data_IF_389592004326
#
_entry.id   IF_389592004326
#
_cell.length_a   1.000
_cell.length_b   1.000
_cell.length_c   1.000
_cell.angle_alpha   90.00
_cell.angle_beta   90.00
_cell.angle_gamma   90.00
#
_symmetry.space_group_name_H-M   'P 1'
#
loop_
_entity.id
_entity.type
_entity.pdbx_description
1 polymer ?
#
# COMPACT_ATOMS: atom_id res chain seq x y z
N UNK A 1 15.53 -4.87 -3.77
CA UNK A 1 15.94 -3.06 -3.33
C UNK A 1 17.13 -3.22 -2.40
N UNK A 2 18.21 -2.43 -2.40
CA UNK A 2 19.11 -2.38 -1.99
C UNK A 2 19.33 -1.19 -0.32
N UNK A 3 20.41 -1.22 0.29
CA UNK A 3 19.74 -0.18 1.52
C UNK A 3 19.89 1.48 1.24
N UNK A 4 20.26 1.29 0.33
CA UNK A 4 20.42 2.72 -0.26
C UNK A 4 19.21 3.25 -0.98
N UNK A 5 18.22 2.50 -1.35
CA UNK A 5 17.04 2.60 -1.88
C UNK A 5 16.25 2.61 -0.71
N UNK A 6 16.46 1.90 0.80
CA UNK A 6 15.63 2.39 1.30
C UNK A 6 15.97 3.48 2.28
N UNK A 7 16.88 4.05 2.37
CA UNK A 7 17.82 5.27 3.25
C UNK A 7 16.88 6.49 2.47
N UNK A 8 16.71 6.09 1.19
CA UNK A 8 16.19 7.25 0.24
C UNK A 8 14.74 7.52 0.81
N UNK A 9 13.72 5.94 0.61
CA UNK A 9 12.58 6.50 0.98
C UNK A 9 12.30 6.59 2.44
N UNK A 10 13.45 6.76 3.03
CA UNK A 10 13.32 7.01 4.98
C UNK A 10 13.06 8.61 5.04
N UNK A 11 14.35 9.18 4.36
CA UNK A 11 14.64 10.57 3.68
C UNK A 11 13.15 11.01 3.08
N UNK A 12 12.40 10.17 2.12
CA UNK A 12 10.83 10.91 1.79
C UNK A 12 9.73 10.52 2.83
N UNK A 13 9.68 9.69 3.36
CA UNK A 13 9.32 9.61 4.64
C UNK A 13 9.06 10.98 5.30
N UNK A 14 10.08 11.53 6.15
CA UNK A 14 10.72 12.64 7.05
C UNK A 14 9.81 13.86 6.15
N UNK A 15 10.21 14.12 5.22
CA UNK A 15 9.71 15.30 3.96
C UNK A 15 8.47 15.21 3.66
N UNK A 16 7.68 13.77 3.44
CA UNK A 16 6.42 13.72 3.17
C UNK A 16 5.12 14.39 4.52
N UNK A 17 5.82 13.90 5.90
CA UNK A 17 5.38 13.77 6.69
C UNK A 17 4.98 15.31 7.43
N UNK A 18 6.32 16.11 7.33
CA UNK A 18 6.61 17.95 7.49
C UNK A 18 5.31 18.42 5.96
N UNK A 19 5.30 17.79 4.92
CA UNK A 19 4.78 18.19 3.71
C UNK A 19 3.11 18.17 4.39
N UNK A 20 2.99 16.62 5.02
CA UNK A 20 1.08 16.76 5.24
C UNK A 20 1.08 17.28 6.90
N UNK A 21 2.02 17.41 7.55
CA UNK A 21 1.55 19.58 8.59
C UNK A 21 1.28 20.85 8.02
N UNK A 22 2.54 20.84 7.33
CA UNK A 22 2.56 22.51 6.59
C UNK A 22 2.06 22.61 5.83
N UNK A 23 1.70 22.05 4.16
CA UNK A 23 1.13 21.83 3.28
C UNK A 23 0.78 20.46 2.40
N UNK A 24 -0.54 20.20 2.66
CA UNK A 24 -1.38 18.97 2.40
C UNK A 24 -2.13 18.79 1.09
N UNK A 25 -2.89 20.00 0.67
CA UNK A 25 -3.13 20.53 -0.61
C UNK A 25 -1.85 19.99 -1.88
N UNK A 26 -0.59 20.15 -1.21
CA UNK A 26 0.68 20.71 -2.60
C UNK A 26 0.67 19.13 -2.77
N UNK A 27 0.83 18.15 -0.94
CA UNK A 27 1.44 16.77 -1.40
C UNK A 27 0.09 15.75 -1.90
N UNK A 28 -0.87 16.29 -1.87
CA UNK A 28 -1.79 15.48 -2.98
C UNK A 28 -1.64 15.30 -4.33
N UNK A 29 -1.56 16.71 -4.68
CA UNK A 29 -1.67 17.09 -5.99
C UNK A 29 -0.39 16.68 -7.05
N UNK A 30 1.01 16.93 -6.13
CA UNK A 30 2.14 16.32 -6.35
C UNK A 30 2.19 15.11 -6.89
N UNK A 31 1.52 14.16 -5.90
CA UNK A 31 1.69 12.23 -5.43
C UNK A 31 0.68 11.97 -6.75
N UNK A 32 -0.43 12.82 -7.20
CA UNK A 32 -1.16 12.29 -7.94
C UNK A 32 -0.56 12.46 -9.46
N UNK A 33 0.17 13.50 -9.80
CA UNK A 33 0.29 14.15 -10.94
C UNK A 33 1.69 12.89 -11.19
N UNK A 34 2.99 12.49 -9.88
CA UNK A 34 3.59 11.32 -10.13
C UNK A 34 3.87 10.03 -9.85
N UNK A 35 2.11 9.53 -9.57
CA UNK A 35 1.62 8.32 -9.23
C UNK A 35 2.31 7.25 -10.49
N UNK A 36 1.89 6.91 -11.81
CA UNK A 36 2.47 6.78 -12.88
C UNK A 36 4.28 6.37 -12.79
N UNK A 37 4.81 7.56 -12.26
CA UNK A 37 6.18 7.57 -12.32
C UNK A 37 6.68 6.64 -10.92
N UNK A 38 6.28 7.20 -9.50
CA UNK A 38 6.02 6.18 -8.89
C UNK A 38 6.06 4.82 -8.94
N UNK A 39 4.90 4.20 -8.91
CA UNK A 39 4.65 2.68 -9.74
C UNK A 39 5.86 2.66 -10.46
N UNK A 40 5.99 2.67 -11.80
CA UNK A 40 7.03 2.42 -12.31
C UNK A 40 8.68 2.29 -12.01
N UNK A 41 8.96 3.43 -10.89
CA UNK A 41 9.91 3.01 -10.09
C UNK A 41 10.36 1.73 -9.40
N UNK A 42 9.07 1.94 -8.35
CA UNK A 42 8.77 0.90 -7.43
C UNK A 42 8.75 -0.71 -7.78
N UNK A 43 8.02 -0.87 -8.99
CA UNK A 43 8.39 -1.85 -9.68
C UNK A 43 9.19 -2.13 -10.52
N UNK A 44 10.28 -1.07 -10.88
CA UNK A 44 11.93 -0.80 -11.37
C UNK A 44 12.49 -2.48 -10.33
N UNK A 45 12.42 -2.26 -9.13
CA UNK A 45 13.09 -2.63 -8.16
C UNK A 45 12.98 -4.37 -8.00
N UNK A 46 11.75 -4.94 -8.70
CA UNK A 46 11.13 -6.51 -9.34
C UNK A 46 11.14 -6.65 -10.56
N UNK A 47 12.16 -7.50 -10.96
CA UNK A 47 12.37 -7.82 -11.97
C UNK A 47 11.10 -9.34 -12.45
N UNK A 48 10.57 -8.94 -13.61
CA UNK A 48 9.87 -9.66 -13.63
C UNK A 48 10.67 -11.54 -13.71
N UNK A 49 9.30 -12.21 -13.73
CA UNK A 49 10.10 -14.06 -13.27
C UNK A 49 10.59 -13.88 -14.93
N UNK A 50 11.96 -14.90 -14.33
CA UNK A 50 12.35 -15.25 -15.65
C UNK A 50 10.77 -16.23 -16.79
N UNK A 51 11.60 -15.97 -18.13
CA UNK A 51 10.46 -16.34 -19.38
C UNK A 51 9.03 -16.06 -18.81
N UNK A 52 8.72 -14.85 -18.04
CA UNK A 52 7.47 -14.26 -18.15
C UNK A 52 7.53 -12.72 -18.52
N UNK A 53 6.45 -12.64 -19.23
CA UNK A 53 6.09 -10.98 -19.73
C UNK A 53 5.22 -10.33 -18.30
N UNK A 54 5.72 -9.35 -17.93
CA UNK A 54 4.87 -8.69 -16.71
C UNK A 54 4.36 -7.75 -17.33
N UNK A 55 2.96 -7.23 -17.27
CA UNK A 55 2.07 -6.16 -17.74
C UNK A 55 1.83 -5.48 -16.42
N UNK A 56 2.51 -4.05 -15.87
CA UNK A 56 2.03 -3.39 -14.89
C UNK A 56 0.55 -2.05 -15.66
N UNK A 57 -0.47 -2.37 -15.06
CA UNK A 57 -1.38 -1.56 -15.12
C UNK A 57 -1.94 -0.29 -14.02
N UNK A 58 -1.74 0.82 -14.28
CA UNK A 58 -2.17 1.53 -13.44
C UNK A 58 -3.06 2.74 -13.64
N UNK A 59 -4.74 2.65 -13.38
CA UNK A 59 -5.33 3.00 -13.83
C UNK A 59 -7.00 3.04 -12.99
N UNK A 60 -7.92 3.71 -13.09
CA UNK A 60 -8.20 3.64 -12.36
C UNK A 60 -9.87 1.92 -13.32
N UNK A 61 -10.04 1.42 -11.78
CA UNK A 61 -10.99 0.48 -12.14
C UNK A 61 -12.47 1.09 -13.23
N UNK A 62 -13.33 -0.10 -14.09
CA UNK A 62 -13.98 0.89 -14.68
C UNK A 62 -15.22 0.30 -13.86
N UNK A 63 -15.48 1.88 -12.35
CA UNK A 63 -16.39 1.83 -11.90
C UNK A 63 -17.05 2.83 -12.85
N UNK A 64 -18.74 2.89 -12.77
CA UNK A 64 -19.44 4.07 -13.11
C UNK A 64 -19.20 4.48 -12.12
N UNK A 65 -18.52 5.36 -10.83
CA UNK A 65 -18.97 6.13 -10.07
C UNK A 65 -17.83 7.02 -10.64
N UNK A 66 -17.09 6.95 -11.66
CA UNK A 66 -15.88 8.19 -12.03
C UNK A 66 -14.64 8.17 -11.23
N UNK A 67 -14.37 9.54 -10.51
CA UNK A 67 -12.88 9.82 -9.74
C UNK A 67 -13.57 9.62 -8.31
N UNK A 68 -14.89 9.36 -7.83
CA UNK A 68 -15.37 9.02 -6.93
C UNK A 68 -14.91 7.87 -5.72
N UNK A 69 -13.86 7.10 -6.01
CA UNK A 69 -13.90 6.07 -5.28
C UNK A 69 -12.79 6.52 -3.93
N UNK A 70 -13.39 5.66 -2.67
CA UNK A 70 -12.62 6.12 -1.53
C UNK A 70 -11.64 4.78 -1.41
N UNK A 71 -10.40 5.06 -0.63
CA UNK A 71 -9.71 4.25 0.06
C UNK A 71 -10.50 2.87 0.62
N UNK A 72 -11.05 3.29 1.57
CA UNK A 72 -12.13 1.98 2.27
C UNK A 72 -13.22 1.43 1.37
N UNK A 73 -13.70 1.89 0.30
CA UNK A 73 -14.64 1.35 -0.50
C UNK A 73 -14.20 0.20 -1.27
N UNK A 74 -15.14 -0.93 -1.00
CA UNK A 74 -14.74 -2.39 -1.10
C UNK A 74 -14.50 -3.32 -2.23
N UNK A 75 -14.26 -2.45 -3.90
CA UNK A 75 -14.42 -2.28 -4.94
C UNK A 75 -13.20 -1.58 -5.33
N UNK A 76 -12.30 -0.80 -4.62
CA UNK A 76 -11.16 -0.63 -4.75
C UNK A 76 -10.36 -1.21 -4.13
N UNK A 77 -9.23 -2.24 -4.85
CA UNK A 77 -8.59 -2.90 -4.68
C UNK A 77 -7.33 -3.46 -5.89
N UNK A 78 -5.96 -4.00 -5.60
CA UNK A 78 -4.96 -4.06 -6.30
C UNK A 78 -4.93 -5.20 -6.57
N UNK A 79 -4.25 -5.85 -7.53
CA UNK A 79 -4.19 -7.18 -7.70
C UNK A 79 -3.47 -7.62 -8.69
N UNK A 80 -2.49 -8.68 -8.91
CA UNK A 80 -1.72 -10.10 -9.66
C UNK A 80 -2.69 -10.74 -10.25
N UNK A 81 -2.67 -10.92 -11.73
CA UNK A 81 -3.18 -12.62 -11.79
C UNK A 81 -2.56 -13.09 -13.12
N UNK A 82 -2.68 -14.09 -13.58
CA UNK A 82 -2.29 -14.90 -14.54
C UNK A 82 -2.99 -15.04 -15.71
N UNK A 83 -2.55 -13.96 -16.69
CA UNK A 83 -3.36 -13.67 -17.81
C UNK A 83 -3.31 -15.34 -18.83
N UNK A 84 -2.00 -15.31 -18.94
CA UNK A 84 -1.83 -16.59 -20.16
C UNK A 84 -0.80 -17.43 -19.24
N UNK A 85 -0.49 -18.84 -19.56
CA UNK A 85 0.63 -19.75 -18.88
C UNK A 85 1.13 -20.78 -19.68
N UNK A 86 0.86 -20.99 -20.85
CA UNK A 86 1.40 -21.44 -21.80
C UNK A 86 2.31 -21.52 -22.11
N UNK A 87 2.95 -22.58 -23.13
CA UNK A 87 4.53 -21.97 -24.66
C UNK A 87 3.59 -21.62 -25.70
N UNK A 88 2.16 -22.14 -25.77
CA UNK A 88 1.43 -21.99 -27.35
C UNK A 88 0.91 -20.42 -26.52
N UNK A 89 0.24 -20.35 -25.68
CA UNK A 89 -0.03 -18.62 -25.30
C UNK A 89 0.53 -17.66 -25.08
N UNK A 90 1.92 -18.12 -24.33
CA UNK A 90 2.81 -17.33 -23.86
C UNK A 90 2.40 -17.14 -22.52
N UNK A 91 3.31 -16.71 -21.15
CA UNK A 91 3.51 -16.39 -20.18
C UNK A 91 3.68 -14.97 -19.91
N UNK A 92 1.87 -14.73 -19.39
CA UNK A 92 1.82 -12.98 -18.98
C UNK A 92 1.22 -13.30 -17.52
N UNK A 93 1.58 -12.31 -16.80
CA UNK A 93 0.80 -11.58 -15.82
C UNK A 93 0.71 -10.30 -15.88
N UNK A 94 -0.62 -10.20 -14.96
CA UNK A 94 -0.55 -8.80 -14.93
C UNK A 94 -0.81 -8.29 -13.56
N UNK A 95 -0.56 -7.03 -13.61
CA UNK A 95 -0.26 -6.46 -12.26
C UNK A 95 -1.39 -5.02 -12.16
N UNK A 96 -1.90 -4.79 -11.44
CA UNK A 96 -2.93 -4.13 -11.93
C UNK A 96 -2.93 -2.70 -10.33
N UNK A 97 -2.44 -1.46 -10.81
CA UNK A 97 -2.27 -0.69 -9.53
C UNK A 97 -4.04 0.32 -9.62
N UNK A 98 -4.71 -0.06 -8.38
CA UNK A 98 -6.02 0.73 -8.12
C UNK A 98 -5.60 2.22 -8.27
N UNK A 99 -5.47 3.46 -9.46
CA UNK A 99 -5.45 4.80 -8.96
C UNK A 99 -6.77 5.66 -7.63
N UNK A 100 -7.51 5.11 -7.79
CA UNK A 100 -8.71 5.24 -6.77
C UNK A 100 -8.54 5.58 -5.27
N UNK A 101 -7.37 4.18 -4.98
CA UNK A 101 -6.93 4.00 -3.66
C UNK A 101 -5.23 4.20 -3.20
N UNK A 102 -4.72 4.32 -4.49
CA UNK A 102 -2.92 4.67 -4.57
C UNK A 102 -2.91 6.36 -4.70
N UNK A 103 -3.65 6.85 -6.12
CA UNK A 103 -2.53 8.19 -6.71
C UNK A 103 -2.39 8.82 -5.48
N UNK A 104 -3.18 9.22 -4.12
CA UNK A 104 -2.67 10.18 -4.04
C UNK A 104 -1.57 9.66 -2.28
N UNK A 105 -0.68 8.55 -2.72
CA UNK A 105 -0.05 7.85 -1.90
C UNK A 105 1.35 8.17 -2.39
N UNK A 106 2.34 9.20 -1.69
CA UNK A 106 3.65 9.22 -1.87
C UNK A 106 4.52 7.93 -2.23
N UNK A 107 5.53 7.75 -2.73
CA UNK A 107 6.44 6.54 -3.22
C UNK A 107 6.45 5.34 -1.96
N UNK A 108 6.99 6.09 -0.90
CA UNK A 108 7.30 5.29 0.62
C UNK A 108 5.79 5.05 0.83
N UNK A 109 5.09 5.20 1.14
CA UNK A 109 3.54 4.59 1.25
C UNK A 109 2.73 3.76 0.20
N UNK A 110 3.23 3.70 -0.87
CA UNK A 110 3.08 3.12 -1.92
C UNK A 110 3.99 1.34 -2.45
N UNK A 111 5.29 1.27 -1.33
CA UNK A 111 6.10 0.72 -1.30
C UNK A 111 5.56 -0.41 -1.15
N UNK A 112 4.74 -0.61 0.49
CA UNK A 112 4.38 -2.08 0.49
C UNK A 112 2.97 -3.09 -0.04
N UNK A 113 2.36 -1.84 -1.04
CA UNK A 113 1.31 -2.55 -1.70
C UNK A 113 2.44 -2.62 -3.03
N UNK A 114 3.38 -2.31 -3.61
CA UNK A 114 3.66 -2.34 -4.92
C UNK A 114 4.96 -4.05 -4.09
N UNK A 115 5.10 -4.40 -3.06
CA UNK A 115 6.11 -4.88 -3.08
C UNK A 115 5.38 -5.98 -2.58
N UNK A 116 3.56 -6.28 -2.18
CA UNK A 116 2.84 -7.36 -2.06
C UNK A 116 2.22 -8.05 -2.99
N UNK A 117 1.75 -7.08 -4.14
CA UNK A 117 1.96 -7.29 -5.17
C UNK A 117 2.85 -8.13 -6.08
N UNK A 118 4.13 -7.27 -6.29
CA UNK A 118 4.94 -7.87 -6.86
C UNK A 118 5.21 -9.39 -6.38
N UNK A 119 4.97 -9.64 -4.97
CA UNK A 119 5.30 -11.58 -4.52
C UNK A 119 4.64 -12.31 -4.57
N UNK A 120 2.73 -11.48 -5.37
CA UNK A 120 2.08 -12.68 -5.78
C UNK A 120 2.47 -12.60 -7.05
N UNK A 121 3.28 -11.85 -7.99
CA UNK A 121 3.70 -12.28 -9.37
C UNK A 121 4.68 -13.14 -9.56
N UNK A 122 5.80 -13.55 -8.39
CA UNK A 122 7.10 -14.46 -8.22
C UNK A 122 5.99 -15.60 -7.78
N UNK A 123 4.47 -15.39 -7.34
CA UNK A 123 4.10 -16.80 -6.32
C UNK A 123 3.37 -17.36 -7.81
N UNK A 124 2.47 -16.55 -8.94
CA UNK A 124 2.46 -16.84 -10.17
C UNK A 124 3.14 -17.28 -10.80
N UNK A 125 4.05 -17.20 -10.76
CA UNK A 125 5.20 -17.30 -12.10
C UNK A 125 5.52 -19.10 -11.48
N UNK A 126 6.09 -18.98 -10.17
CA UNK A 126 6.86 -20.19 -9.75
C UNK A 126 5.49 -21.32 -9.59
N UNK A 127 4.13 -21.29 -9.40
CA UNK A 127 3.14 -22.48 -9.52
C UNK A 127 1.49 -21.69 -10.05
N UNK A 128 1.03 -21.31 -11.60
CA UNK A 128 0.57 -20.77 -11.96
C UNK A 128 -0.88 -21.42 -11.38
N UNK A 129 -0.83 -23.07 -11.34
CA UNK A 129 -1.98 -23.96 -11.10
C UNK A 129 -2.31 -23.36 -10.09
N UNK A 130 -1.51 -23.93 -8.60
CA UNK A 130 -1.57 -23.24 -7.62
C UNK A 130 -2.17 -21.76 -7.46
N UNK A 131 -1.71 -21.10 -8.02
CA UNK A 131 -1.97 -19.66 -7.73
C UNK A 131 -3.26 -18.98 -8.38
N UNK A 132 -4.20 -19.75 -9.33
CA UNK A 132 -5.48 -19.86 -10.15
C UNK A 132 -6.25 -20.45 -8.91
N UNK A 133 -5.95 -21.57 -8.20
CA UNK A 133 -6.65 -22.29 -7.29
C UNK A 133 -6.83 -21.38 -6.07
N UNK A 134 -5.51 -20.12 -6.08
CA UNK A 134 -6.05 -19.45 -4.79
C UNK A 134 -7.13 -18.47 -4.61
N UNK A 135 -7.97 -18.26 -5.93
CA UNK A 135 -9.04 -17.48 -5.93
C UNK A 135 -10.21 -18.05 -5.43
N UNK A 136 -10.21 -19.90 -5.61
CA UNK A 136 -11.61 -20.21 -4.99
C UNK A 136 -11.30 -21.22 -3.74
N UNK A 137 -10.13 -21.31 -3.30
CA UNK A 137 -9.40 -21.95 -2.12
C UNK A 137 -9.04 -21.23 -0.90
N UNK A 138 -10.24 -20.63 0.30
CA UNK A 138 -9.43 -19.68 1.00
C UNK A 138 -8.17 -20.05 2.28
N UNK A 139 -8.15 -21.35 2.37
CA UNK A 139 -6.81 -22.07 2.91
C UNK A 139 -5.31 -21.70 2.05
N UNK A 140 -5.46 -21.90 0.68
CA UNK A 140 -4.51 -21.48 -0.04
C UNK A 140 -4.31 -19.78 -0.12
N UNK A 141 -5.04 -19.35 -0.48
CA UNK A 141 -5.40 -17.70 -0.31
C UNK A 141 -4.44 -17.01 0.92
N UNK A 142 -4.95 -17.76 1.78
CA UNK A 142 -4.85 -17.18 3.17
C UNK A 142 -2.73 -17.68 3.43
N UNK A 143 -2.43 -18.52 2.85
CA UNK A 143 -1.03 -18.38 2.31
C UNK A 143 -0.35 -17.89 1.92
N UNK A 144 -0.91 -17.53 0.45
CA UNK A 144 -0.38 -16.62 -0.12
C UNK A 144 -0.25 -15.09 0.06
N UNK A 145 -1.42 -14.47 0.59
CA UNK A 145 -1.19 -13.49 1.23
C UNK A 145 -0.30 -13.45 2.80
N UNK A 146 -0.25 -14.43 3.32
CA UNK A 146 0.36 -14.03 4.73
C UNK A 146 1.62 -14.59 4.42
N UNK A 147 2.11 -15.11 3.18
CA UNK A 147 3.79 -14.73 2.68
C UNK A 147 3.79 -13.34 1.89
N UNK A 148 3.29 -12.65 0.97
CA UNK A 148 3.16 -11.52 0.59
C UNK A 148 3.00 -10.65 1.71
N UNK A 149 2.55 -10.98 2.48
CA UNK A 149 2.89 -9.46 3.81
C UNK A 149 4.24 -9.74 4.48
N UNK A 150 4.76 -11.39 4.63
CA UNK A 150 5.90 -11.40 5.85
C UNK A 150 7.03 -10.77 4.81
N UNK A 151 7.33 -10.42 3.50
CA UNK A 151 8.11 -9.68 2.42
C UNK A 151 7.92 -8.61 2.76
N UNK A 152 6.85 -8.18 3.36
CA UNK A 152 6.99 -6.57 3.12
C UNK A 152 7.23 -6.04 4.32
N UNK A 153 6.74 -7.16 5.15
CA UNK A 153 7.14 -6.83 7.02
C UNK A 153 9.25 -6.62 6.85
N UNK A 154 10.14 -7.37 6.20
CA UNK A 154 11.29 -7.11 6.03
C UNK A 154 12.21 -5.92 5.65
N UNK A 155 11.06 -4.86 5.01
CA UNK A 155 11.97 -3.19 4.97
C UNK A 155 11.58 -2.44 6.45
N UNK A 156 10.88 -2.29 6.36
CA UNK A 156 10.41 -1.26 8.20
C UNK A 156 9.18 -1.05 8.05
N UNK A 157 8.31 -1.04 9.35
CA UNK A 157 7.16 -0.62 10.09
C UNK A 157 6.73 0.84 9.25
N UNK A 158 7.81 1.47 9.13
CA UNK A 158 7.38 3.11 9.19
C UNK A 158 6.78 2.95 7.21
N UNK A 159 7.09 2.11 6.33
CA UNK A 159 6.10 2.28 5.21
C UNK A 159 4.48 2.06 5.39
N UNK A 160 4.11 0.89 6.27
CA UNK A 160 2.64 0.78 6.29
C UNK A 160 2.61 1.93 7.32
N UNK A 161 3.48 2.52 8.18
CA UNK A 161 2.66 3.46 9.18
C UNK A 161 2.72 4.89 8.44
N UNK A 162 3.55 5.03 7.03
CA UNK A 162 3.36 6.13 5.96
C UNK A 162 2.04 5.71 5.13
N UNK A 163 1.68 4.37 5.10
CA UNK A 163 0.44 4.76 4.19
C UNK A 163 -0.70 4.74 5.21
N UNK A 164 -0.49 4.23 6.30
CA UNK A 164 -2.22 4.42 6.94
C UNK A 164 -2.31 5.83 7.24
N UNK A 165 -0.76 6.50 7.82
CA UNK A 165 -1.25 7.91 7.93
C UNK A 165 -1.89 9.06 6.66
N UNK A 166 -1.31 8.70 5.52
CA UNK A 166 -1.56 9.21 4.40
C UNK A 166 -3.07 8.73 3.80
N UNK A 167 -3.65 7.45 4.10
CA UNK A 167 -5.16 6.85 3.92
C UNK A 167 -5.59 7.65 5.00
N UNK A 168 -5.42 7.90 5.90
CA UNK A 168 -6.20 8.90 7.16
C UNK A 168 -6.55 9.94 6.80
N UNK A 169 -5.56 10.69 6.52
CA UNK A 169 -5.37 11.67 6.22
C UNK A 169 -5.78 12.24 4.73
N UNK A 170 -6.12 11.50 3.65
CA UNK A 170 -6.45 12.20 2.66
C UNK A 170 -7.70 11.28 2.40
N UNK A 171 -8.79 10.60 3.55
CA UNK A 171 -10.01 10.74 4.06
C UNK A 171 -10.38 11.91 4.58
N UNK A 172 -9.27 12.65 5.68
CA UNK A 172 -10.03 13.32 6.81
C UNK A 172 -10.48 14.72 5.48
N UNK A 173 -9.45 15.05 4.36
CA UNK A 173 -8.89 16.22 3.60
C UNK A 173 -10.62 16.07 2.81
N UNK A 174 -10.72 15.15 2.53
CA UNK A 174 -11.98 14.90 1.68
C UNK A 174 -13.46 15.28 2.17
N UNK A 175 -13.46 14.23 3.37
CA UNK A 175 -14.86 13.92 4.14
C UNK A 175 -14.78 14.14 4.99
N UNK A 176 -13.87 15.29 5.90
CA UNK A 176 -13.89 15.43 7.21
C UNK A 176 -12.98 13.87 8.30
N UNK A 177 -14.24 14.22 9.55
CA UNK A 177 -14.00 13.27 10.58
C UNK A 177 -14.37 12.27 10.43
N UNK A 178 -15.56 12.28 9.69
CA UNK A 178 -16.41 11.04 8.98
C UNK A 178 -15.39 10.09 8.40
N UNK A 179 -15.01 10.59 7.02
CA UNK A 179 -13.93 9.72 6.15
C UNK A 179 -12.93 9.29 7.06
N UNK A 180 -12.36 9.65 7.83
CA UNK A 180 -11.11 9.53 9.04
C UNK A 180 -11.14 8.22 9.66
N UNK A 181 -12.50 8.24 10.02
CA UNK A 181 -13.24 7.36 11.36
C UNK A 181 -13.63 6.10 10.46
N UNK A 182 -14.21 6.12 9.39
CA UNK A 182 -14.17 5.15 8.21
C UNK A 182 -13.35 4.63 7.84
N UNK A 183 -12.37 5.23 7.43
CA UNK A 183 -11.10 4.34 6.38
C UNK A 183 -10.12 3.95 7.96
N UNK A 184 -10.12 4.44 9.34
CA UNK A 184 -9.53 3.81 10.67
C UNK A 184 -10.07 2.77 10.88
N UNK A 185 -11.65 2.02 11.05
CA UNK A 185 -12.50 1.74 11.39
C UNK A 185 -12.07 0.40 10.03
N UNK A 186 -11.94 0.54 9.00
CA UNK A 186 -11.79 -0.49 7.88
C UNK A 186 -10.08 -1.20 7.80
N UNK A 187 -9.43 0.07 8.16
CA UNK A 187 -7.72 -0.65 8.27
C UNK A 187 -7.64 -1.23 9.61
N UNK A 188 -8.28 -1.36 10.61
CA UNK A 188 -7.66 -1.57 12.06
C UNK A 188 -9.12 -2.80 12.26
N UNK A 189 -10.33 -3.22 12.13
CA UNK A 189 -11.28 -4.05 11.79
C UNK A 189 -11.03 -4.57 11.03
N UNK A 190 -11.51 -4.29 9.75
CA UNK A 190 -12.22 -5.17 8.81
C UNK A 190 -11.18 -5.42 7.64
N UNK A 191 -10.11 -4.79 7.63
CA UNK A 191 -8.79 -5.05 6.47
C UNK A 191 -8.32 -6.42 6.77
N UNK A 192 -8.15 -7.51 8.05
CA UNK A 192 -8.06 -8.43 8.27
C UNK A 192 -8.88 -9.76 7.65
N UNK A 193 -10.16 -9.18 7.45
CA UNK A 193 -11.15 -10.12 7.00
C UNK A 193 -11.72 -9.88 5.66
N UNK A 194 -10.75 -9.22 4.98
CA UNK A 194 -10.71 -8.69 3.43
C UNK A 194 -9.70 -9.93 2.72
N UNK A 195 -10.41 -10.22 1.39
CA UNK A 195 -9.46 -10.48 0.37
C UNK A 195 -8.60 -11.72 0.77
N UNK A 196 -8.92 -13.14 1.43
CA UNK A 196 -8.56 -14.18 1.86
C UNK A 196 -7.51 -13.84 2.98
N UNK A 197 -7.56 -12.72 3.68
CA UNK A 197 -6.98 -12.58 5.37
C UNK A 197 -5.34 -12.01 4.86
N UNK A 198 -5.18 -11.27 3.86
CA UNK A 198 -4.47 -10.00 3.33
C UNK A 198 -4.79 -8.93 3.65
N UNK A 199 -3.56 -8.16 4.11
CA UNK A 199 -3.32 -6.71 4.64
C UNK A 199 -3.37 -7.01 6.25
N UNK A 200 -2.81 -8.07 6.62
CA UNK A 200 -2.65 -8.37 8.12
C UNK A 200 -3.39 -6.90 9.11
N UNK A 201 -4.01 -6.29 9.65
CA UNK A 201 -4.09 -5.45 10.14
C UNK A 201 -3.27 -4.44 9.85
N UNK A 202 -3.36 -3.38 8.73
CA UNK A 202 -2.57 -2.52 8.05
C UNK A 202 -2.48 -1.25 9.59
N UNK A 203 -3.55 -1.20 10.27
CA UNK A 203 -3.31 -0.04 10.96
C UNK A 203 -3.31 -0.98 12.94
N UNK A 204 -2.08 -0.32 13.64
CA UNK A 204 -2.14 -0.94 14.98
C UNK A 204 -3.06 -0.14 15.97
N UNK A 205 -3.28 -0.86 16.90
CA UNK A 205 -4.28 -0.26 18.38
C UNK A 205 -3.79 1.26 18.32
N UNK A 206 -2.71 1.58 18.70
CA UNK A 206 -1.98 2.32 19.25
C UNK A 206 -2.34 4.12 18.48
N UNK A 207 -1.86 3.44 17.14
CA UNK A 207 -1.98 4.36 15.76
C UNK A 207 -3.97 4.86 15.76
N UNK A 208 -5.07 3.42 15.75
CA UNK A 208 -6.40 3.98 15.98
C UNK A 208 -6.78 5.24 17.28
N UNK A 209 -6.52 4.38 18.11
CA UNK A 209 -6.34 5.25 19.44
C UNK A 209 -6.33 6.72 19.40
N UNK A 210 -4.98 7.16 18.86
CA UNK A 210 -4.67 8.33 18.55
C UNK A 210 -5.35 9.17 17.55
N UNK A 211 -6.11 8.12 16.49
CA UNK A 211 -6.92 9.10 15.94
C UNK A 211 -7.92 9.21 16.51
N UNK A 212 -8.82 8.52 17.68
CA UNK A 212 -9.81 8.78 18.50
C UNK A 212 -9.43 9.93 19.56
N UNK A 213 -8.45 9.87 20.04
CA UNK A 213 -7.81 10.94 20.76
C UNK A 213 -8.07 12.60 19.83
N UNK A 214 -7.45 12.54 18.14
CA UNK A 214 -7.80 13.49 17.67
C UNK A 214 -9.02 14.17 17.26
N UNK A 215 -9.78 13.16 17.08
CA UNK A 215 -11.24 13.32 16.44
C UNK A 215 -11.86 14.06 17.89
N UNK A 216 -11.97 13.63 18.84
CA UNK A 216 -12.16 13.85 20.28
C UNK A 216 -12.03 15.56 20.75
N UNK A 217 -10.68 15.82 20.54
CA UNK A 217 -9.94 17.60 20.68
C UNK A 217 -10.09 17.63 19.52
N UNK A 218 -10.75 17.49 18.26
CA UNK A 218 -11.07 18.06 17.33
C UNK A 218 -9.48 18.41 16.29
N UNK A 219 -8.65 17.67 16.63
CA UNK A 219 -7.74 18.34 16.23
C UNK A 219 -6.71 17.09 15.50
N UNK A 220 -6.65 17.22 14.06
CA UNK A 220 -6.45 16.53 13.54
C UNK A 220 -4.69 16.42 13.52
N UNK A 221 -4.25 17.41 14.25
CA UNK A 221 -2.19 17.41 13.52
C UNK A 221 -2.00 16.71 15.39
N UNK A 222 -2.64 16.02 16.26
CA UNK A 222 -2.28 15.79 17.22
C UNK A 222 -2.31 13.82 16.46
N UNK A 223 -2.82 13.37 15.56
CA UNK A 223 -2.40 12.38 14.85
C UNK A 223 -0.97 12.25 13.80
N UNK A 224 -1.21 13.56 13.64
CA UNK A 224 0.40 13.93 12.31
C UNK A 224 1.35 13.78 13.11
N UNK A 225 1.39 14.50 14.29
CA UNK A 225 2.27 14.66 15.57
C UNK A 225 3.07 13.43 16.27
N UNK A 226 2.19 12.53 16.36
CA UNK A 226 2.66 11.11 16.96
C UNK A 226 2.91 10.36 15.90
N UNK A 227 2.65 10.36 14.60
CA UNK A 227 3.73 9.99 13.06
C UNK A 227 4.77 10.38 13.26
N UNK A 228 5.19 11.85 13.31
CA UNK A 228 6.18 12.69 13.29
C UNK A 228 7.35 12.59 14.65
N UNK A 229 6.54 12.70 15.12
CA UNK A 229 7.35 11.99 16.68
C UNK A 229 8.11 10.68 16.73
N UNK A 230 7.14 9.73 16.69
CA UNK A 230 7.28 8.36 16.76
C UNK A 230 8.65 7.87 15.27
N UNK A 231 9.00 9.20 14.44
CA UNK A 231 9.77 8.04 13.40
C UNK A 231 11.20 8.08 13.62
N UNK A 232 11.58 6.96 13.49
CA UNK A 232 13.23 6.84 14.00
C UNK A 232 14.02 7.54 13.48
N UNK A 233 15.22 7.61 14.21
CA UNK A 233 16.20 8.07 13.08
C UNK A 233 16.90 7.25 12.52
N UNK A 234 17.72 7.69 11.19
CA UNK A 234 18.15 6.64 10.31
C UNK A 234 19.26 6.22 10.80
N UNK A 235 19.95 6.36 12.05
CA UNK A 235 20.98 5.65 12.81
C UNK A 235 20.18 4.49 13.63
N UNK A 236 18.92 4.61 13.92
CA UNK A 236 18.74 3.71 14.86
C UNK A 236 17.83 2.87 13.79
N UNK A 237 17.04 3.07 12.46
CA UNK A 237 16.80 2.07 11.75
C UNK A 237 18.04 0.96 10.98
N UNK A 238 19.11 1.94 10.79
CA UNK A 238 20.14 0.75 10.19
C UNK A 238 20.86 0.39 11.25
N UNK A 239 20.19 0.14 12.66
CA UNK A 239 21.07 -0.72 13.71
C UNK A 239 20.13 -1.96 13.74
N UNK A 240 18.75 -1.53 13.60
CA UNK A 240 17.72 -2.40 13.59
C UNK A 240 17.61 -3.59 12.75
N UNK A 241 18.42 -3.29 11.38
CA UNK A 241 18.72 -4.03 10.13
C UNK A 241 19.42 -4.38 9.76
N UNK A 242 20.63 -4.78 11.05
CA UNK A 242 21.72 -5.60 11.00
C UNK A 242 21.42 -6.78 11.71
#
# INVERSE_FOLDING_TARGET
MEQKDIDRFFRQIKKARQELKYNRANFWTKNKDNFRNNIKTLCGFFPAPQGWNLNIIASHFLLERGEGGMPYDRDVWSFSDVVSGTESQGKEIIVFFNRADLEFLSAPALLPIVVHEMVHVQQAALDKEKYVMATFDDEVSKKYEKHADSEVKKYSEEFRKQNVMEKILFCYDKEGWKGARKIADYLYKEAQDAFGGGYDQDMLKGEYDKLLEAEEEKDIDIFIDYFVESFPSLAQEQANSR
#
